data_IF_572577531589
#
_entry.id   IF_572577531589
#
_cell.length_a   1.000
_cell.length_b   1.000
_cell.length_c   1.000
_cell.angle_alpha   90.00
_cell.angle_beta   90.00
_cell.angle_gamma   90.00
#
_symmetry.space_group_name_H-M   'P 1'
#
loop_
_entity.id
_entity.type
_entity.pdbx_description
1 polymer ?
#
# COMPACT_ATOMS: atom_id res chain seq x y z
N UNK A 1 -12.36 -7.40 4.52
CA UNK A 1 -11.08 -7.99 4.13
C UNK A 1 -10.07 -7.43 4.87
N UNK A 2 -9.54 -7.54 6.16
CA UNK A 2 -7.81 -6.73 6.37
C UNK A 2 -6.74 -7.16 5.72
N UNK A 3 -6.13 -6.78 5.79
CA UNK A 3 -4.36 -7.28 4.90
C UNK A 3 -3.43 -6.14 5.33
N UNK A 4 -2.27 -6.20 4.63
CA UNK A 4 -1.60 -6.01 5.04
C UNK A 4 -0.73 -5.53 3.70
N UNK A 5 -0.45 -4.37 3.63
CA UNK A 5 0.95 -4.05 1.97
C UNK A 5 1.77 -3.61 2.70
N UNK A 6 3.19 -4.00 1.97
CA UNK A 6 4.40 -4.14 2.07
C UNK A 6 5.28 -3.90 0.80
N UNK A 7 5.79 -2.52 0.95
CA UNK A 7 6.50 -1.45 -0.62
C UNK A 7 7.82 -1.31 0.04
N UNK A 8 8.60 -1.54 -0.62
CA UNK A 8 10.14 -1.62 -0.54
C UNK A 8 10.90 -0.41 -2.10
N UNK A 9 11.06 -0.42 -1.64
CA UNK A 9 12.05 1.06 -2.87
C UNK A 9 12.94 2.12 -2.99
N UNK A 10 13.26 2.43 -3.63
CA UNK A 10 13.99 3.78 -3.68
C UNK A 10 13.72 5.30 -3.74
N UNK A 11 12.29 5.51 -4.23
CA UNK A 11 12.14 6.40 -4.51
C UNK A 11 10.83 6.63 -3.98
N UNK A 12 11.06 7.42 -2.80
CA UNK A 12 9.62 7.65 -1.46
C UNK A 12 8.59 8.06 -2.46
N UNK A 13 8.40 9.35 -2.98
CA UNK A 13 7.69 10.32 -3.79
C UNK A 13 6.66 8.88 -4.88
N UNK A 14 7.51 9.09 -6.09
CA UNK A 14 7.17 8.27 -6.76
C UNK A 14 6.39 6.74 -6.19
N UNK A 15 6.57 6.06 -5.27
CA UNK A 15 6.00 4.71 -4.64
C UNK A 15 4.87 5.55 -4.06
N UNK A 16 4.71 6.25 -3.20
CA UNK A 16 3.79 6.09 -3.11
C UNK A 16 2.37 7.34 -3.27
N UNK A 17 2.82 7.82 -4.22
CA UNK A 17 2.00 8.53 -5.77
C UNK A 17 1.41 6.59 -6.46
N UNK A 18 1.89 6.24 -6.26
CA UNK A 18 1.69 4.90 -7.30
C UNK A 18 0.90 3.95 -6.57
N UNK A 19 1.48 3.96 -5.39
CA UNK A 19 0.74 2.88 -4.90
C UNK A 19 -0.72 3.70 -4.15
N UNK A 20 -0.88 4.79 -3.84
CA UNK A 20 -1.76 5.81 -3.17
C UNK A 20 -3.27 5.46 -4.64
N UNK A 21 -2.70 5.81 -5.70
CA UNK A 21 -3.41 5.95 -7.08
C UNK A 21 -4.41 4.42 -7.15
N UNK A 22 -3.53 3.30 -7.11
CA UNK A 22 -3.78 1.94 -6.91
C UNK A 22 -4.62 1.38 -6.42
N UNK A 23 -4.37 2.03 -5.16
CA UNK A 23 -5.54 1.52 -4.21
C UNK A 23 -6.56 2.68 -4.02
N UNK A 24 -6.98 3.19 -4.19
CA UNK A 24 -7.54 4.30 -4.59
C UNK A 24 -8.56 4.06 -5.70
N UNK A 25 -7.93 3.20 -6.88
CA UNK A 25 -8.43 2.69 -7.97
C UNK A 25 -9.29 1.60 -7.69
N UNK A 26 -8.48 1.05 -6.82
CA UNK A 26 -9.74 -0.47 -6.39
C UNK A 26 -10.24 -0.24 -4.87
N UNK A 27 -10.72 0.93 -4.78
CA UNK A 27 -11.53 1.10 -3.49
C UNK A 27 -11.02 0.42 -2.20
N UNK A 28 -9.97 0.54 -2.10
CA UNK A 28 -9.50 -0.25 -0.87
C UNK A 28 -8.65 1.13 0.02
N UNK A 29 -9.87 0.76 1.48
CA UNK A 29 -9.29 1.92 2.39
C UNK A 29 -8.05 1.94 2.87
N UNK A 30 -7.39 2.53 3.08
CA UNK A 30 -6.05 2.52 4.26
C UNK A 30 -6.17 2.97 5.94
N UNK A 31 -6.08 1.87 6.58
CA UNK A 31 -6.74 2.15 7.88
C UNK A 31 -4.92 2.47 8.56
N UNK A 32 -4.01 2.16 8.65
CA UNK A 32 -2.94 2.71 8.84
C UNK A 32 -1.35 2.63 8.10
N UNK A 33 -0.81 3.79 8.57
CA UNK A 33 0.72 3.48 7.52
C UNK A 33 2.05 3.48 8.79
N UNK A 34 2.76 2.49 8.20
CA UNK A 34 3.84 2.73 8.90
C UNK A 34 5.15 2.90 7.70
N UNK A 35 6.04 4.11 7.68
CA UNK A 35 7.40 4.00 6.70
C UNK A 35 8.59 4.43 7.66
N UNK A 36 9.61 3.72 6.86
CA UNK A 36 10.71 4.20 7.25
C UNK A 36 11.61 4.38 6.49
N UNK A 37 13.17 4.42 6.67
CA UNK A 37 14.36 4.45 5.35
C UNK A 37 15.06 2.92 6.39
N UNK A 38 15.64 2.53 5.67
CA UNK A 38 16.21 1.37 6.30
C UNK A 38 17.18 1.18 5.04
N UNK A 39 18.53 1.17 5.48
CA UNK A 39 19.61 1.29 4.55
C UNK A 39 19.59 1.93 3.41
N UNK A 40 19.21 2.91 3.38
CA UNK A 40 19.12 3.70 1.88
C UNK A 40 17.58 3.34 1.11
N UNK A 41 16.84 2.61 1.59
CA UNK A 41 15.90 1.99 1.39
C UNK A 41 14.52 2.70 1.63
N UNK A 42 13.79 3.05 0.83
CA UNK A 42 12.04 3.14 1.44
C UNK A 42 11.40 2.38 1.51
N UNK A 43 11.18 2.00 3.16
CA UNK A 43 10.03 0.73 3.66
C UNK A 43 8.88 0.82 3.68
N UNK A 44 7.90 0.63 3.48
CA UNK A 44 6.27 1.32 4.17
C UNK A 44 5.61 0.12 4.14
N UNK A 45 4.85 0.29 4.89
CA UNK A 45 3.64 -0.76 5.57
C UNK A 45 2.60 -0.53 6.05
N UNK A 46 1.31 -1.11 5.13
CA UNK A 46 0.36 -0.53 5.29
C UNK A 46 -0.89 -1.26 5.64
N UNK A 47 -2.13 -1.04 6.36
CA UNK A 47 -2.90 -1.88 7.08
C UNK A 47 -4.37 -1.55 6.13
N UNK A 48 -4.90 -2.00 5.69
CA UNK A 48 -5.83 -2.04 4.81
C UNK A 48 -6.91 -2.80 4.95
N UNK A 49 -8.20 -1.94 4.50
CA UNK A 49 -9.50 -2.43 4.52
C UNK A 49 -9.90 -2.96 2.79
N UNK A 50 -9.99 -4.26 2.65
CA UNK A 50 -10.20 -4.82 0.62
C UNK A 50 -11.77 -4.76 0.97
N UNK A 51 -12.16 -4.10 -0.02
CA UNK A 51 -14.17 -4.17 -0.34
C UNK A 51 -14.16 -5.55 -0.68
N UNK A 52 -15.32 -6.26 0.07
CA UNK A 52 -15.84 -7.62 0.26
C UNK A 52 -16.31 -8.14 -1.55
N UNK A 53 -16.31 -7.71 -2.19
CA UNK A 53 -17.05 -7.58 -3.97
C UNK A 53 -15.32 -7.69 -4.46
N UNK A 54 -14.32 -7.43 -3.85
CA UNK A 54 -12.94 -7.65 -4.57
C UNK A 54 -12.17 -9.12 -4.76
N UNK A 55 -12.05 -9.59 -5.03
CA UNK A 55 -11.40 -11.02 -5.53
C UNK A 55 -9.84 -10.47 -5.47
N UNK A 56 -9.35 -11.35 -4.61
CA UNK A 56 -7.52 -11.36 -4.28
C UNK A 56 -7.18 -11.47 -5.46
N UNK A 57 -7.41 -11.60 -6.79
CA UNK A 57 -6.66 -11.59 -8.12
C UNK A 57 -6.82 -9.89 -8.61
N UNK A 58 -7.31 -9.25 -8.14
CA UNK A 58 -7.88 -8.24 -8.73
C UNK A 58 -6.64 -7.31 -8.21
N UNK A 59 -6.45 -7.48 -7.04
CA UNK A 59 -4.97 -6.58 -5.99
C UNK A 59 -3.79 -7.00 -6.89
#
# INVERSE_FOLDING_TARGET
MKAVVSVLGEDQVGIIAKVSALLAQKQINILDVSQTIMDGNFVMMMSVMIPENLDSYQL
#
